data_IF_961672607689
#
_entry.id   IF_961672607689
#
_cell.length_a   1.000
_cell.length_b   1.000
_cell.length_c   1.000
_cell.angle_alpha   90.00
_cell.angle_beta   90.00
_cell.angle_gamma   90.00
#
_symmetry.space_group_name_H-M   'P 1'
#
loop_
_entity.id
_entity.type
_entity.pdbx_description
1 polymer ?
2 non-polymer ?
3 non-polymer ?
4 non-polymer ?
5 non-polymer ?
6 water ?
#
# COMPACT_ATOMS: atom_id res chain seq x y z
N UNK A 5 -7.03 -9.19 -22.51
CA UNK A 5 -8.06 -8.95 -21.46
C UNK A 5 -9.34 -9.60 -21.90
N UNK A 6 -9.34 -10.94 -22.02
CA UNK A 6 -10.53 -11.68 -22.48
C UNK A 6 -11.74 -11.67 -21.53
N UNK A 7 -11.49 -11.41 -20.26
CA UNK A 7 -12.50 -11.35 -19.22
C UNK A 7 -13.16 -9.97 -19.15
N UNK A 8 -12.73 -9.05 -19.99
CA UNK A 8 -13.24 -7.69 -19.99
C UNK A 8 -14.10 -7.38 -21.21
N UNK A 9 -15.12 -6.56 -21.01
CA UNK A 9 -15.95 -6.17 -22.12
C UNK A 9 -15.65 -4.74 -22.60
N UNK A 10 -14.85 -4.01 -21.84
CA UNK A 10 -14.52 -2.64 -22.21
C UNK A 10 -13.43 -2.08 -21.30
N UNK A 11 -12.65 -1.16 -21.85
CA UNK A 11 -11.58 -0.49 -21.11
C UNK A 11 -12.14 0.85 -20.66
N UNK A 12 -12.04 1.17 -19.37
CA UNK A 12 -12.50 2.46 -18.91
C UNK A 12 -11.33 3.43 -18.96
N UNK A 13 -10.25 3.11 -18.24
CA UNK A 13 -9.07 3.95 -18.22
C UNK A 13 -7.79 3.12 -18.28
N UNK A 14 -6.85 3.60 -19.07
CA UNK A 14 -5.54 2.96 -19.22
C UNK A 14 -4.68 3.51 -18.10
N UNK A 15 -3.55 2.87 -17.83
CA UNK A 15 -2.63 3.31 -16.78
C UNK A 15 -2.22 4.76 -16.99
N UNK A 16 -1.99 5.12 -18.25
CA UNK A 16 -1.57 6.48 -18.60
C UNK A 16 -2.63 7.53 -18.25
N UNK A 17 -3.90 7.27 -18.58
CA UNK A 17 -4.99 8.18 -18.28
C UNK A 17 -5.14 8.32 -16.76
N UNK A 18 -5.07 7.20 -16.04
CA UNK A 18 -5.20 7.18 -14.57
C UNK A 18 -4.09 8.04 -13.98
N UNK A 19 -2.87 7.77 -14.44
CA UNK A 19 -1.69 8.48 -13.97
C UNK A 19 -1.88 10.00 -14.03
N UNK A 20 -2.36 10.49 -15.18
CA UNK A 20 -2.59 11.91 -15.41
C UNK A 20 -3.66 12.52 -14.49
N UNK A 21 -4.81 11.84 -14.40
CA UNK A 21 -5.91 12.30 -13.56
C UNK A 21 -5.48 12.39 -12.10
N UNK A 22 -4.74 11.40 -11.61
CA UNK A 22 -4.28 11.41 -10.22
C UNK A 22 -3.41 12.64 -9.98
N UNK A 23 -2.55 12.93 -10.93
CA UNK A 23 -1.66 14.09 -10.82
C UNK A 23 -2.48 15.39 -10.69
N UNK A 24 -3.55 15.49 -11.45
CA UNK A 24 -4.42 16.67 -11.42
C UNK A 24 -5.10 16.80 -10.05
N UNK A 25 -5.65 15.70 -9.54
CA UNK A 25 -6.32 15.71 -8.24
C UNK A 25 -5.32 16.05 -7.14
N UNK A 26 -4.11 15.49 -7.26
CA UNK A 26 -3.07 15.77 -6.27
C UNK A 26 -2.67 17.25 -6.26
N UNK A 27 -2.67 17.88 -7.43
CA UNK A 27 -2.32 19.30 -7.50
C UNK A 27 -3.42 20.12 -6.83
N UNK A 28 -4.67 19.68 -7.05
CA UNK A 28 -5.83 20.34 -6.44
C UNK A 28 -5.73 20.24 -4.92
N UNK A 29 -5.51 19.01 -4.43
CA UNK A 29 -5.37 18.75 -3.01
C UNK A 29 -4.26 19.63 -2.42
N UNK A 30 -3.11 19.65 -3.07
CA UNK A 30 -1.97 20.43 -2.62
C UNK A 30 -2.31 21.91 -2.52
N UNK A 31 -2.98 22.42 -3.55
CA UNK A 31 -3.37 23.82 -3.55
C UNK A 31 -4.36 24.08 -2.43
N UNK A 32 -5.27 23.14 -2.21
CA UNK A 32 -6.28 23.24 -1.17
C UNK A 32 -5.74 23.26 0.26
N UNK A 33 -4.52 22.79 0.44
CA UNK A 33 -3.90 22.77 1.76
C UNK A 33 -2.73 23.73 1.86
N UNK A 34 -2.42 24.44 0.78
CA UNK A 34 -1.29 25.39 0.73
C UNK A 34 -1.18 26.42 1.86
N UNK A 35 -2.18 26.46 2.73
CA UNK A 35 -2.12 27.41 3.83
C UNK A 35 -2.26 26.76 5.19
N UNK A 36 -2.52 25.45 5.20
CA UNK A 36 -2.70 24.69 6.45
C UNK A 36 -1.46 24.41 7.28
N UNK A 37 -0.32 24.91 6.82
CA UNK A 37 0.95 24.71 7.53
C UNK A 37 1.45 23.28 7.70
N UNK A 38 1.25 22.44 6.68
CA UNK A 38 1.68 21.04 6.71
C UNK A 38 3.18 20.91 6.79
N UNK A 39 3.64 20.10 7.74
CA UNK A 39 5.05 19.87 7.98
C UNK A 39 5.22 18.43 8.44
N UNK A 40 6.35 17.80 8.08
CA UNK A 40 6.57 16.41 8.49
C UNK A 40 6.66 16.34 10.01
N UNK A 41 6.44 15.15 10.54
CA UNK A 41 6.49 14.84 11.97
C UNK A 41 5.40 15.52 12.79
N UNK A 42 5.33 16.83 12.72
CA UNK A 42 4.37 17.58 13.49
C UNK A 42 3.03 17.80 12.84
N UNK A 43 3.02 18.13 11.55
CA UNK A 43 1.76 18.42 10.87
C UNK A 43 1.58 17.83 9.47
N UNK A 44 1.69 16.50 9.34
CA UNK A 44 1.52 15.90 8.01
C UNK A 44 0.06 15.69 7.61
N UNK A 45 -0.17 15.56 6.30
CA UNK A 45 -1.51 15.28 5.79
C UNK A 45 -1.62 13.76 6.01
N UNK A 46 -2.57 13.33 6.83
CA UNK A 46 -2.73 11.91 7.10
C UNK A 46 -3.60 11.22 6.08
N UNK A 47 -3.07 10.23 5.39
CA UNK A 47 -3.84 9.48 4.41
C UNK A 47 -4.28 8.19 5.06
N UNK A 48 -5.58 8.00 5.16
CA UNK A 48 -6.14 6.80 5.73
C UNK A 48 -6.60 5.97 4.54
N UNK A 49 -5.73 5.06 4.16
CA UNK A 49 -5.93 4.17 3.04
C UNK A 49 -6.80 3.02 3.46
N UNK A 50 -7.97 2.89 2.82
CA UNK A 50 -8.85 1.79 3.15
C UNK A 50 -8.50 0.52 2.35
N UNK A 51 -8.01 -0.50 3.05
CA UNK A 51 -7.64 -1.77 2.42
C UNK A 51 -8.90 -2.52 1.94
N UNK A 52 -8.77 -3.40 0.94
CA UNK A 52 -7.51 -3.70 0.26
C UNK A 52 -7.38 -2.87 -1.04
N UNK A 53 -8.52 -2.66 -1.70
CA UNK A 53 -8.55 -1.95 -2.97
C UNK A 53 -7.78 -0.66 -3.17
N UNK A 54 -7.75 0.21 -2.16
CA UNK A 54 -7.06 1.47 -2.34
C UNK A 54 -5.55 1.39 -2.29
N UNK A 55 -4.99 0.20 -2.03
CA UNK A 55 -3.54 0.11 -1.92
C UNK A 55 -2.77 0.66 -3.13
N UNK A 56 -3.28 0.41 -4.33
CA UNK A 56 -2.58 0.87 -5.53
C UNK A 56 -2.74 2.35 -5.76
N UNK A 57 -3.97 2.81 -5.64
CA UNK A 57 -4.31 4.24 -5.79
C UNK A 57 -3.50 5.02 -4.76
N UNK A 58 -3.44 4.54 -3.53
CA UNK A 58 -2.69 5.25 -2.51
C UNK A 58 -1.18 5.34 -2.83
N UNK A 59 -0.58 4.25 -3.32
CA UNK A 59 0.84 4.25 -3.67
C UNK A 59 1.15 5.31 -4.72
N UNK A 60 0.31 5.42 -5.73
CA UNK A 60 0.53 6.39 -6.80
C UNK A 60 0.17 7.81 -6.35
N UNK A 61 -0.90 7.95 -5.57
CA UNK A 61 -1.32 9.26 -5.07
C UNK A 61 -0.29 9.91 -4.15
N UNK A 62 0.19 9.18 -3.15
CA UNK A 62 1.17 9.75 -2.24
C UNK A 62 2.40 10.26 -2.97
N UNK A 63 2.79 9.57 -4.03
CA UNK A 63 3.95 9.98 -4.84
C UNK A 63 3.66 11.24 -5.64
N UNK A 64 2.40 11.42 -6.07
CA UNK A 64 2.01 12.62 -6.82
C UNK A 64 1.92 13.78 -5.84
N UNK A 65 1.49 13.51 -4.62
CA UNK A 65 1.42 14.54 -3.60
C UNK A 65 2.84 14.97 -3.24
N UNK A 66 3.77 14.01 -3.24
CA UNK A 66 5.16 14.29 -2.94
C UNK A 66 5.71 15.24 -4.02
N UNK A 67 5.25 15.08 -5.25
CA UNK A 67 5.68 15.92 -6.37
C UNK A 67 5.34 17.39 -6.08
N UNK A 68 4.25 17.59 -5.33
CA UNK A 68 3.81 18.92 -4.99
C UNK A 68 4.28 19.32 -3.61
N UNK A 69 5.22 18.54 -3.09
CA UNK A 69 5.82 18.76 -1.80
C UNK A 69 4.87 18.78 -0.63
N UNK A 70 3.84 17.94 -0.69
CA UNK A 70 2.89 17.84 0.42
C UNK A 70 3.40 16.71 1.36
N UNK A 71 3.83 17.04 2.60
CA UNK A 71 4.33 15.98 3.50
C UNK A 71 3.17 15.09 3.97
N UNK A 72 3.26 13.79 3.72
CA UNK A 72 2.16 12.88 4.10
C UNK A 72 2.51 11.85 5.19
N UNK A 73 1.48 11.29 5.81
CA UNK A 73 1.64 10.25 6.82
C UNK A 73 0.70 9.18 6.36
N UNK A 74 1.24 8.00 6.06
CA UNK A 74 0.43 6.88 5.57
C UNK A 74 -0.13 6.01 6.67
N UNK A 75 -1.43 5.77 6.61
CA UNK A 75 -2.10 4.91 7.57
C UNK A 75 -2.89 3.94 6.71
N UNK A 76 -3.00 2.70 7.16
CA UNK A 76 -3.72 1.68 6.42
C UNK A 76 -4.71 1.07 7.40
N UNK A 77 -5.96 0.97 6.99
CA UNK A 77 -6.95 0.39 7.88
C UNK A 77 -7.61 -0.78 7.21
N UNK A 78 -7.95 -1.78 8.01
CA UNK A 78 -8.58 -2.98 7.51
C UNK A 78 -9.90 -3.13 8.22
N UNK A 79 -10.98 -3.30 7.45
CA UNK A 79 -12.29 -3.43 8.03
C UNK A 79 -12.92 -4.75 7.66
N UNK A 80 -13.91 -5.16 8.43
CA UNK A 80 -14.59 -6.42 8.22
C UNK A 80 -16.08 -6.30 8.49
N UNK A 81 -16.88 -7.09 7.78
CA UNK A 81 -18.33 -7.07 8.01
C UNK A 81 -18.63 -7.88 9.27
N UNK A 82 -19.62 -7.42 10.04
CA UNK A 82 -20.02 -8.07 11.28
C UNK A 82 -20.78 -9.37 11.04
N UNK A 83 -21.48 -9.38 9.91
CA UNK A 83 -22.29 -10.51 9.50
C UNK A 83 -23.22 -10.01 8.43
N UNK A 84 -24.05 -10.89 7.87
CA UNK A 84 -24.98 -10.51 6.81
C UNK A 84 -26.27 -9.91 7.36
N UNK A 85 -26.59 -8.70 6.90
CA UNK A 85 -27.80 -8.00 7.32
C UNK A 85 -27.83 -7.54 8.76
N UNK A 86 -26.66 -7.38 9.38
CA UNK A 86 -26.58 -6.96 10.78
C UNK A 86 -26.66 -5.44 10.97
N UNK A 87 -26.27 -4.71 9.95
CA UNK A 87 -26.29 -3.26 10.01
C UNK A 87 -26.77 -2.77 8.67
N UNK A 88 -27.08 -1.49 8.65
CA UNK A 88 -27.49 -0.82 7.44
C UNK A 88 -26.70 0.46 7.46
N UNK A 89 -26.28 0.89 8.66
CA UNK A 89 -25.51 2.12 8.82
C UNK A 89 -24.06 1.95 8.36
N UNK A 90 -23.79 0.84 7.69
CA UNK A 90 -22.45 0.58 7.19
C UNK A 90 -21.45 0.39 8.29
N UNK A 91 -21.89 -0.05 9.48
CA UNK A 91 -20.98 -0.30 10.58
C UNK A 91 -20.09 -1.45 10.19
N UNK A 92 -18.79 -1.33 10.46
CA UNK A 92 -17.84 -2.39 10.14
C UNK A 92 -16.92 -2.64 11.34
N UNK A 93 -16.37 -3.85 11.43
CA UNK A 93 -15.43 -4.20 12.49
C UNK A 93 -14.05 -3.68 12.10
N UNK A 94 -13.38 -3.00 13.01
CA UNK A 94 -12.04 -2.46 12.74
C UNK A 94 -11.00 -3.50 13.09
N UNK A 95 -10.34 -4.08 12.09
CA UNK A 95 -9.28 -5.07 12.36
C UNK A 95 -7.93 -4.37 12.54
N UNK A 96 -7.72 -3.28 11.81
CA UNK A 96 -6.49 -2.50 11.91
C UNK A 96 -6.91 -1.05 11.71
N UNK A 97 -6.54 -0.20 12.67
CA UNK A 97 -6.87 1.22 12.64
C UNK A 97 -5.58 2.04 12.51
N UNK A 98 -5.68 3.36 12.51
CA UNK A 98 -4.52 4.23 12.39
C UNK A 98 -3.53 4.00 13.55
N UNK A 99 -2.23 4.09 13.27
CA UNK A 99 -1.20 3.92 14.27
C UNK A 99 -1.12 5.14 15.18
N UNK A 100 -1.21 6.33 14.59
CA UNK A 100 -1.17 7.56 15.36
C UNK A 100 -2.59 8.11 15.52
N UNK A 101 -2.74 9.05 16.44
CA UNK A 101 -4.04 9.68 16.66
C UNK A 101 -4.18 10.73 15.56
N UNK A 102 -5.40 10.89 15.04
CA UNK A 102 -5.65 11.89 14.02
C UNK A 102 -6.18 13.17 14.64
N UNK A 103 -6.54 13.10 15.92
CA UNK A 103 -7.07 14.24 16.64
C UNK A 103 -6.17 15.44 16.42
N UNK A 104 -6.74 16.50 15.86
CA UNK A 104 -6.00 17.71 15.60
C UNK A 104 -5.19 17.72 14.33
N UNK A 105 -5.40 16.74 13.46
CA UNK A 105 -4.65 16.65 12.21
C UNK A 105 -5.52 16.82 10.99
N UNK A 106 -4.88 17.13 9.87
CA UNK A 106 -5.58 17.25 8.59
C UNK A 106 -5.54 15.85 8.02
N UNK A 107 -6.73 15.25 7.90
CA UNK A 107 -6.91 13.88 7.45
C UNK A 107 -7.63 13.75 6.12
N UNK A 108 -7.18 12.79 5.31
CA UNK A 108 -7.75 12.51 4.01
C UNK A 108 -7.94 11.00 3.89
N UNK A 109 -9.19 10.56 3.80
CA UNK A 109 -9.51 9.15 3.65
C UNK A 109 -9.35 8.81 2.16
N UNK A 110 -8.61 7.74 1.85
CA UNK A 110 -8.34 7.33 0.47
C UNK A 110 -9.05 6.03 0.15
N UNK A 111 -9.90 6.08 -0.87
CA UNK A 111 -10.69 4.91 -1.31
C UNK A 111 -10.60 4.74 -2.81
N UNK A 112 -10.77 3.51 -3.26
CA UNK A 112 -10.71 3.22 -4.69
C UNK A 112 -12.06 3.49 -5.35
N UNK A 113 -13.15 3.15 -4.67
CA UNK A 113 -14.48 3.35 -5.23
C UNK A 113 -15.56 3.57 -4.18
N UNK A 114 -16.52 4.42 -4.51
CA UNK A 114 -17.66 4.66 -3.65
C UNK A 114 -18.89 4.43 -4.51
N UNK A 115 -19.78 3.59 -4.00
CA UNK A 115 -21.00 3.19 -4.68
C UNK A 115 -22.17 3.45 -3.73
N UNK A 116 -22.48 2.50 -2.85
CA UNK A 116 -23.59 2.68 -1.91
C UNK A 116 -23.21 3.67 -0.84
N UNK A 117 -21.90 3.76 -0.61
CA UNK A 117 -21.28 4.64 0.39
C UNK A 117 -21.57 4.27 1.83
N UNK A 118 -22.22 3.14 2.07
CA UNK A 118 -22.58 2.79 3.45
C UNK A 118 -21.39 2.71 4.37
N UNK A 119 -20.35 1.98 3.97
CA UNK A 119 -19.14 1.83 4.78
C UNK A 119 -18.36 3.13 4.87
N UNK A 120 -18.13 3.77 3.73
CA UNK A 120 -17.39 5.01 3.72
C UNK A 120 -18.09 6.10 4.55
N UNK A 121 -19.41 6.16 4.50
CA UNK A 121 -20.12 7.17 5.30
C UNK A 121 -19.89 6.88 6.78
N UNK A 122 -19.91 5.60 7.13
CA UNK A 122 -19.67 5.17 8.49
C UNK A 122 -18.27 5.55 8.96
N UNK A 123 -17.26 5.25 8.15
CA UNK A 123 -15.88 5.56 8.51
C UNK A 123 -15.63 7.06 8.65
N UNK A 124 -16.26 7.82 7.76
CA UNK A 124 -16.14 9.27 7.77
C UNK A 124 -16.63 9.83 9.11
N UNK A 125 -17.83 9.43 9.51
CA UNK A 125 -18.40 9.91 10.77
C UNK A 125 -17.50 9.50 11.93
N UNK A 126 -17.06 8.25 11.90
CA UNK A 126 -16.19 7.71 12.94
C UNK A 126 -14.97 8.57 13.14
N UNK A 127 -14.21 8.81 12.08
CA UNK A 127 -13.02 9.62 12.23
C UNK A 127 -13.39 11.05 12.57
N UNK A 128 -14.53 11.52 12.07
CA UNK A 128 -14.96 12.88 12.36
C UNK A 128 -15.12 13.09 13.87
N UNK A 129 -15.61 12.06 14.56
CA UNK A 129 -15.80 12.14 16.01
C UNK A 129 -14.49 12.06 16.80
N UNK A 130 -13.36 11.89 16.10
CA UNK A 130 -12.06 11.83 16.77
C UNK A 130 -11.40 13.20 16.73
N UNK A 131 -12.12 14.20 16.22
CA UNK A 131 -11.64 15.57 16.17
C UNK A 131 -10.39 15.95 15.36
N UNK A 132 -10.27 15.48 14.11
CA UNK A 132 -9.10 15.87 13.33
C UNK A 132 -9.22 17.38 13.01
N UNK A 133 -8.11 18.03 12.65
CA UNK A 133 -8.18 19.45 12.32
C UNK A 133 -9.09 19.60 11.12
N UNK A 134 -9.07 18.61 10.25
CA UNK A 134 -9.93 18.59 9.06
C UNK A 134 -10.07 17.14 8.60
N UNK A 135 -11.12 16.87 7.84
CA UNK A 135 -11.39 15.53 7.34
C UNK A 135 -12.05 15.57 5.97
N UNK A 136 -11.41 14.97 4.96
CA UNK A 136 -11.96 14.95 3.61
C UNK A 136 -11.72 13.57 3.05
N UNK A 137 -12.31 13.28 1.90
CA UNK A 137 -12.12 11.98 1.27
C UNK A 137 -11.72 12.16 -0.19
N UNK A 138 -10.90 11.23 -0.67
CA UNK A 138 -10.51 11.25 -2.07
C UNK A 138 -10.78 9.82 -2.53
N UNK A 139 -11.57 9.70 -3.59
CA UNK A 139 -11.93 8.39 -4.12
C UNK A 139 -11.62 8.38 -5.61
N UNK A 140 -11.00 7.30 -6.08
CA UNK A 140 -10.64 7.19 -7.49
C UNK A 140 -11.89 7.21 -8.39
N UNK A 141 -12.80 6.28 -8.17
CA UNK A 141 -14.01 6.16 -8.98
C UNK A 141 -15.27 6.40 -8.18
N UNK A 142 -16.26 7.04 -8.79
CA UNK A 142 -17.54 7.31 -8.10
C UNK A 142 -18.75 6.91 -8.92
N UNK A 143 -19.53 5.97 -8.40
CA UNK A 143 -20.77 5.55 -9.04
C UNK A 143 -21.78 6.43 -8.32
N UNK A 144 -21.91 7.66 -8.78
CA UNK A 144 -22.80 8.64 -8.14
C UNK A 144 -24.23 8.20 -7.95
N UNK A 145 -24.74 7.38 -8.87
CA UNK A 145 -26.13 6.94 -8.79
C UNK A 145 -26.33 5.69 -7.92
N UNK A 146 -25.24 5.20 -7.33
CA UNK A 146 -25.34 3.99 -6.52
C UNK A 146 -25.64 4.18 -5.06
N UNK A 147 -25.72 5.43 -4.61
CA UNK A 147 -25.95 5.71 -3.18
C UNK A 147 -27.13 5.06 -2.46
N UNK A 148 -26.85 4.52 -1.28
CA UNK A 148 -27.87 3.93 -0.43
C UNK A 148 -27.99 4.81 0.82
N UNK A 149 -27.10 5.78 0.90
CA UNK A 149 -27.07 6.77 1.97
C UNK A 149 -26.42 7.97 1.31
N UNK A 150 -26.92 9.18 1.60
CA UNK A 150 -26.27 10.33 0.96
C UNK A 150 -24.83 10.46 1.39
N UNK A 151 -23.96 10.72 0.41
CA UNK A 151 -22.54 10.88 0.67
C UNK A 151 -21.81 11.50 -0.54
N UNK A 152 -21.01 12.51 -0.27
CA UNK A 152 -20.23 13.19 -1.28
C UNK A 152 -18.76 13.11 -0.94
N UNK A 153 -17.95 12.74 -1.93
CA UNK A 153 -16.50 12.65 -1.77
C UNK A 153 -15.98 14.04 -2.10
N UNK A 154 -14.96 14.50 -1.39
CA UNK A 154 -14.42 15.82 -1.67
C UNK A 154 -13.63 15.88 -2.97
N UNK A 155 -12.90 14.82 -3.27
CA UNK A 155 -12.13 14.76 -4.49
C UNK A 155 -12.44 13.41 -5.13
N UNK A 156 -12.62 13.42 -6.44
CA UNK A 156 -12.96 12.23 -7.21
C UNK A 156 -12.17 12.26 -8.51
N UNK A 157 -11.53 11.16 -8.86
CA UNK A 157 -10.76 11.12 -10.10
C UNK A 157 -11.67 10.93 -11.31
N UNK A 158 -12.68 10.09 -11.21
CA UNK A 158 -13.60 9.91 -12.34
C UNK A 158 -14.96 9.40 -11.89
N UNK A 159 -16.02 9.87 -12.55
CA UNK A 159 -17.38 9.42 -12.23
C UNK A 159 -17.68 8.31 -13.22
N UNK A 160 -18.30 7.22 -12.77
CA UNK A 160 -18.57 6.11 -13.66
C UNK A 160 -19.99 5.60 -13.47
N UNK A 161 -20.51 4.85 -14.45
CA UNK A 161 -21.87 4.27 -14.45
C UNK A 161 -21.87 2.96 -13.65
N UNK A 162 -23.03 2.33 -13.51
CA UNK A 162 -23.12 1.09 -12.76
C UNK A 162 -22.63 -0.13 -13.52
N UNK A 163 -21.33 -0.23 -13.67
CA UNK A 163 -20.73 -1.37 -14.34
C UNK A 163 -19.85 -1.98 -13.27
N UNK A 164 -19.52 -3.27 -13.38
CA UNK A 164 -18.61 -3.87 -12.41
C UNK A 164 -17.20 -3.69 -12.94
N UNK A 165 -16.45 -2.79 -12.29
CA UNK A 165 -15.06 -2.51 -12.70
C UNK A 165 -14.04 -3.31 -11.93
N UNK A 166 -12.91 -3.57 -12.58
CA UNK A 166 -11.83 -4.34 -11.99
C UNK A 166 -10.51 -3.77 -12.51
N UNK A 167 -9.46 -4.01 -11.72
CA UNK A 167 -8.15 -3.53 -12.08
C UNK A 167 -7.79 -2.39 -11.18
N UNK A 168 -6.50 -2.05 -11.17
CA UNK A 168 -5.98 -0.95 -10.39
C UNK A 168 -6.44 -0.99 -8.93
N UNK A 169 -6.27 -2.18 -8.33
CA UNK A 169 -6.62 -2.38 -6.93
C UNK A 169 -7.99 -3.00 -6.74
N UNK A 170 -8.89 -2.74 -7.67
CA UNK A 170 -10.26 -3.26 -7.64
C UNK A 170 -10.38 -4.71 -8.07
N UNK A 171 -11.13 -5.49 -7.31
CA UNK A 171 -11.27 -6.90 -7.63
C UNK A 171 -12.68 -7.41 -7.84
N UNK A 172 -12.70 -8.66 -8.27
CA UNK A 172 -13.91 -9.44 -8.39
C UNK A 172 -13.40 -10.76 -7.81
N UNK A 173 -13.98 -11.19 -6.70
CA UNK A 173 -13.57 -12.43 -6.05
C UNK A 173 -12.04 -12.47 -5.83
N UNK A 174 -11.48 -11.34 -5.38
CA UNK A 174 -10.05 -11.17 -5.10
C UNK A 174 -9.12 -11.44 -6.30
N UNK A 175 -9.67 -11.26 -7.50
CA UNK A 175 -8.95 -11.47 -8.74
C UNK A 175 -8.89 -10.13 -9.50
N UNK A 176 -7.85 -9.94 -10.32
CA UNK A 176 -7.63 -8.76 -11.15
C UNK A 176 -7.19 -7.47 -10.47
N UNK A 177 -6.91 -7.49 -9.17
CA UNK A 177 -6.49 -6.25 -8.52
C UNK A 177 -5.22 -5.68 -9.14
N UNK A 178 -4.36 -6.58 -9.64
CA UNK A 178 -3.07 -6.21 -10.22
C UNK A 178 -3.03 -5.59 -11.61
N UNK A 179 -4.15 -5.49 -12.30
CA UNK A 179 -4.13 -4.90 -13.63
C UNK A 179 -3.69 -3.43 -13.51
N UNK A 180 -2.96 -2.95 -14.50
CA UNK A 180 -2.50 -1.57 -14.49
C UNK A 180 -3.64 -0.65 -14.95
N UNK A 181 -4.65 -1.22 -15.61
CA UNK A 181 -5.79 -0.48 -16.14
C UNK A 181 -7.10 -0.81 -15.42
N UNK A 182 -8.13 0.00 -15.66
CA UNK A 182 -9.44 -0.24 -15.07
C UNK A 182 -10.35 -0.64 -16.21
N UNK A 183 -10.94 -1.82 -16.08
CA UNK A 183 -11.79 -2.38 -17.10
C UNK A 183 -13.13 -2.85 -16.51
N UNK A 184 -14.07 -3.17 -17.39
CA UNK A 184 -15.38 -3.63 -16.98
C UNK A 184 -15.42 -5.14 -17.14
N UNK A 185 -15.76 -5.83 -16.07
CA UNK A 185 -15.82 -7.29 -16.08
C UNK A 185 -16.95 -7.76 -16.98
N UNK A 186 -16.66 -8.72 -17.86
CA UNK A 186 -17.68 -9.28 -18.74
C UNK A 186 -18.70 -10.03 -17.89
N UNK A 187 -19.98 -9.64 -17.97
CA UNK A 187 -21.03 -10.31 -17.20
C UNK A 187 -21.13 -11.83 -17.47
N UNK A 188 -20.46 -12.29 -18.52
CA UNK A 188 -20.45 -13.72 -18.83
C UNK A 188 -19.43 -14.38 -17.91
N UNK A 189 -18.45 -13.60 -17.49
CA UNK A 189 -17.38 -14.06 -16.60
C UNK A 189 -17.91 -13.99 -15.17
N UNK A 190 -18.65 -12.93 -14.88
CA UNK A 190 -19.21 -12.76 -13.56
C UNK A 190 -20.50 -13.56 -13.44
N UNK B 3 15.81 15.04 -8.49
CA UNK B 3 15.10 15.69 -7.35
C UNK B 3 16.18 15.97 -6.33
N UNK B 4 15.94 16.97 -5.48
CA UNK B 4 16.89 17.32 -4.44
C UNK B 4 16.15 17.21 -3.13
N UNK B 5 16.73 16.47 -2.19
CA UNK B 5 16.10 16.34 -0.89
C UNK B 5 17.09 16.92 0.12
N UNK B 6 16.67 17.96 0.82
CA UNK B 6 17.53 18.62 1.81
C UNK B 6 18.00 17.67 2.90
N UNK B 7 17.10 16.77 3.31
CA UNK B 7 17.37 15.79 4.36
C UNK B 7 18.18 14.56 3.90
N UNK B 8 18.51 14.49 2.60
CA UNK B 8 19.24 13.36 2.08
C UNK B 8 20.74 13.56 1.90
N UNK B 9 21.49 12.55 2.31
CA UNK B 9 22.92 12.54 2.21
C UNK B 9 23.21 12.24 0.74
N UNK B 10 22.35 11.44 0.12
CA UNK B 10 22.47 11.09 -1.29
C UNK B 10 21.36 10.14 -1.71
N UNK B 11 21.13 10.04 -3.00
CA UNK B 11 20.11 9.15 -3.56
C UNK B 11 20.75 7.81 -3.89
N UNK B 12 20.19 6.72 -3.39
CA UNK B 12 20.72 5.39 -3.66
C UNK B 12 20.19 4.87 -4.99
N UNK B 13 18.88 4.97 -5.19
CA UNK B 13 18.24 4.50 -6.41
C UNK B 13 17.15 5.48 -6.83
N UNK B 14 17.10 5.82 -8.10
CA UNK B 14 16.09 6.73 -8.59
C UNK B 14 14.89 5.86 -8.87
N UNK B 15 13.75 6.52 -9.09
CA UNK B 15 12.51 5.86 -9.42
C UNK B 15 12.66 5.00 -10.69
N UNK B 16 13.35 5.54 -11.70
CA UNK B 16 13.56 4.79 -12.95
C UNK B 16 14.36 3.51 -12.68
N UNK B 17 15.43 3.64 -11.90
CA UNK B 17 16.28 2.52 -11.52
C UNK B 17 15.46 1.42 -10.82
N UNK B 18 14.65 1.80 -9.83
CA UNK B 18 13.82 0.85 -9.11
C UNK B 18 12.86 0.14 -10.06
N UNK B 19 12.24 0.93 -10.95
CA UNK B 19 11.30 0.41 -11.95
C UNK B 19 11.95 -0.65 -12.84
N UNK B 20 13.16 -0.37 -13.31
CA UNK B 20 13.93 -1.29 -14.15
C UNK B 20 14.28 -2.59 -13.40
N UNK B 21 14.72 -2.44 -12.16
CA UNK B 21 15.10 -3.60 -11.36
C UNK B 21 13.89 -4.46 -11.00
N UNK B 22 12.76 -3.81 -10.69
CA UNK B 22 11.55 -4.56 -10.32
C UNK B 22 11.08 -5.35 -11.52
N UNK B 23 11.27 -4.79 -12.70
CA UNK B 23 10.83 -5.47 -13.90
C UNK B 23 11.60 -6.79 -14.09
N UNK B 24 12.92 -6.72 -13.90
CA UNK B 24 13.81 -7.89 -14.03
C UNK B 24 13.53 -8.98 -13.01
N UNK B 25 13.23 -8.57 -11.79
CA UNK B 25 12.90 -9.51 -10.73
C UNK B 25 11.55 -10.17 -11.00
N UNK B 26 10.58 -9.39 -11.49
CA UNK B 26 9.25 -9.91 -11.81
C UNK B 26 9.37 -10.96 -12.93
N UNK B 27 10.24 -10.69 -13.90
CA UNK B 27 10.47 -11.62 -15.01
C UNK B 27 11.02 -12.94 -14.47
N UNK B 28 11.97 -12.85 -13.55
CA UNK B 28 12.56 -14.03 -12.93
C UNK B 28 11.52 -14.82 -12.15
N UNK B 29 10.67 -14.10 -11.40
CA UNK B 29 9.63 -14.74 -10.61
C UNK B 29 8.68 -15.49 -11.53
N UNK B 30 8.35 -14.86 -12.65
CA UNK B 30 7.46 -15.47 -13.64
C UNK B 30 8.06 -16.77 -14.18
N UNK B 31 9.34 -16.73 -14.54
CA UNK B 31 10.02 -17.90 -15.07
C UNK B 31 10.11 -19.00 -14.02
N UNK B 32 10.40 -18.59 -12.79
CA UNK B 32 10.52 -19.54 -11.70
C UNK B 32 9.21 -20.24 -11.32
N UNK B 33 8.09 -19.55 -11.47
CA UNK B 33 6.81 -20.15 -11.09
C UNK B 33 6.06 -20.76 -12.25
N UNK B 34 6.67 -20.75 -13.43
CA UNK B 34 6.05 -21.31 -14.64
C UNK B 34 5.61 -22.76 -14.45
N UNK B 35 6.45 -23.55 -13.79
CA UNK B 35 6.11 -24.94 -13.57
C UNK B 35 5.01 -25.18 -12.55
N UNK B 36 4.54 -24.13 -11.87
CA UNK B 36 3.47 -24.31 -10.89
C UNK B 36 2.08 -24.15 -11.50
N UNK B 37 2.01 -23.76 -12.76
CA UNK B 37 0.71 -23.58 -13.40
C UNK B 37 -0.22 -22.62 -12.63
N UNK B 38 0.27 -21.45 -12.25
CA UNK B 38 -0.56 -20.49 -11.51
C UNK B 38 -1.74 -20.07 -12.38
N UNK B 39 -2.90 -19.98 -11.80
CA UNK B 39 -4.08 -19.59 -12.56
C UNK B 39 -5.01 -18.76 -11.67
N UNK B 40 -5.68 -17.76 -12.26
CA UNK B 40 -6.60 -16.94 -11.45
C UNK B 40 -7.71 -17.80 -10.85
N UNK B 41 -8.22 -17.33 -9.71
CA UNK B 41 -9.29 -17.98 -8.95
C UNK B 41 -8.87 -19.26 -8.26
N UNK B 42 -8.37 -20.21 -9.04
CA UNK B 42 -7.99 -21.50 -8.50
C UNK B 42 -6.58 -21.68 -7.97
N UNK B 43 -5.61 -21.00 -8.57
CA UNK B 43 -4.22 -21.18 -8.16
C UNK B 43 -3.39 -19.89 -8.27
N UNK B 44 -3.83 -18.80 -7.64
CA UNK B 44 -2.99 -17.60 -7.77
C UNK B 44 -1.77 -17.66 -6.87
N UNK B 45 -0.78 -16.83 -7.17
CA UNK B 45 0.39 -16.76 -6.31
C UNK B 45 -0.06 -15.75 -5.23
N UNK B 46 -0.06 -16.19 -3.98
CA UNK B 46 -0.49 -15.35 -2.87
C UNK B 46 0.65 -14.42 -2.44
N UNK B 47 0.43 -13.12 -2.59
CA UNK B 47 1.42 -12.12 -2.21
C UNK B 47 1.10 -11.63 -0.81
N UNK B 48 2.01 -11.85 0.14
CA UNK B 48 1.82 -11.39 1.50
C UNK B 48 2.60 -10.11 1.69
N UNK B 49 1.90 -8.98 1.60
CA UNK B 49 2.49 -7.64 1.73
C UNK B 49 2.62 -7.20 3.19
N UNK B 50 3.86 -6.99 3.62
CA UNK B 50 4.13 -6.60 4.99
C UNK B 50 4.03 -5.09 5.19
N UNK B 51 2.88 -4.65 5.66
CA UNK B 51 2.64 -3.22 5.91
C UNK B 51 3.43 -2.75 7.14
N UNK B 52 3.75 -1.46 7.25
CA UNK B 52 3.39 -0.43 6.25
C UNK B 52 4.37 -0.30 5.10
N UNK B 53 5.64 -0.56 5.39
CA UNK B 53 6.70 -0.41 4.40
C UNK B 53 6.55 -1.00 3.02
N UNK B 54 6.03 -2.20 2.93
CA UNK B 54 5.88 -2.86 1.66
C UNK B 54 4.79 -2.31 0.71
N UNK B 55 3.94 -1.40 1.16
CA UNK B 55 2.84 -0.92 0.30
C UNK B 55 3.22 -0.42 -1.12
N UNK B 56 4.31 0.34 -1.23
CA UNK B 56 4.69 0.90 -2.54
C UNK B 56 5.31 -0.14 -3.44
N UNK B 57 6.24 -0.92 -2.89
CA UNK B 57 6.90 -2.00 -3.63
C UNK B 57 5.82 -2.98 -4.10
N UNK B 58 4.89 -3.33 -3.21
CA UNK B 58 3.82 -4.25 -3.54
C UNK B 58 2.98 -3.75 -4.73
N UNK B 59 2.61 -2.47 -4.71
CA UNK B 59 1.81 -1.87 -5.78
C UNK B 59 2.52 -1.94 -7.13
N UNK B 60 3.82 -1.64 -7.14
CA UNK B 60 4.57 -1.68 -8.40
C UNK B 60 4.94 -3.09 -8.84
N UNK B 61 5.23 -3.97 -7.88
CA UNK B 61 5.60 -5.36 -8.17
C UNK B 61 4.40 -6.18 -8.70
N UNK B 62 3.22 -6.03 -8.11
CA UNK B 62 2.09 -6.81 -8.61
C UNK B 62 1.80 -6.40 -10.04
N UNK B 63 2.00 -5.14 -10.38
CA UNK B 63 1.76 -4.70 -11.76
C UNK B 63 2.82 -5.31 -12.72
N UNK B 64 4.07 -5.36 -12.26
CA UNK B 64 5.15 -5.93 -13.06
C UNK B 64 4.90 -7.44 -13.22
N UNK B 65 4.34 -8.09 -12.21
CA UNK B 65 4.04 -9.52 -12.32
C UNK B 65 2.91 -9.74 -13.32
N UNK B 66 1.96 -8.79 -13.33
CA UNK B 66 0.83 -8.85 -14.24
C UNK B 66 1.34 -8.71 -15.69
N UNK B 67 2.39 -7.93 -15.86
CA UNK B 67 3.00 -7.76 -17.17
C UNK B 67 3.45 -9.13 -17.70
N UNK B 68 3.86 -10.01 -16.81
CA UNK B 68 4.33 -11.33 -17.19
C UNK B 68 3.30 -12.42 -16.97
N UNK B 69 2.03 -12.03 -16.96
CA UNK B 69 0.92 -12.96 -16.79
C UNK B 69 0.93 -13.83 -15.54
N UNK B 70 1.53 -13.36 -14.47
CA UNK B 70 1.51 -14.12 -13.24
C UNK B 70 0.29 -13.63 -12.48
N UNK B 71 -0.71 -14.50 -12.26
CA UNK B 71 -1.94 -14.15 -11.54
C UNK B 71 -1.66 -14.15 -10.02
N UNK B 72 -2.06 -13.09 -9.34
CA UNK B 72 -1.79 -12.99 -7.90
C UNK B 72 -3.04 -12.75 -7.04
N UNK B 73 -2.91 -12.98 -5.75
CA UNK B 73 -3.98 -12.74 -4.78
C UNK B 73 -3.24 -12.01 -3.68
N UNK B 74 -3.69 -10.80 -3.36
CA UNK B 74 -3.04 -9.98 -2.34
C UNK B 74 -3.56 -10.21 -0.94
N UNK B 75 -2.63 -10.33 0.01
CA UNK B 75 -2.95 -10.48 1.42
C UNK B 75 -2.12 -9.41 2.09
N UNK B 76 -2.75 -8.58 2.90
CA UNK B 76 -2.05 -7.51 3.59
C UNK B 76 -1.97 -7.80 5.07
N UNK B 77 -0.76 -7.87 5.61
CA UNK B 77 -0.59 -8.11 7.04
C UNK B 77 0.12 -6.86 7.53
N UNK B 78 0.20 -6.70 8.84
CA UNK B 78 0.89 -5.54 9.39
C UNK B 78 1.71 -6.06 10.56
N UNK B 79 2.98 -5.73 10.49
CA UNK B 79 3.97 -6.16 11.48
C UNK B 79 4.76 -4.91 11.86
N UNK B 80 5.06 -4.79 13.16
CA UNK B 80 5.79 -3.65 13.66
C UNK B 80 7.03 -4.07 14.47
N UNK B 81 8.13 -3.33 14.29
CA UNK B 81 9.37 -3.61 15.03
C UNK B 81 10.20 -2.36 15.36
N UNK B 82 10.38 -1.47 14.40
CA UNK B 82 11.18 -0.27 14.69
C UNK B 82 10.40 0.86 15.32
N UNK B 83 9.11 0.92 15.06
CA UNK B 83 8.32 2.00 15.61
C UNK B 83 8.81 3.33 15.06
N UNK B 84 8.96 4.32 15.93
CA UNK B 84 9.40 5.65 15.54
C UNK B 84 10.92 5.78 15.49
N UNK B 85 11.60 4.71 15.86
CA UNK B 85 13.05 4.75 15.93
C UNK B 85 13.88 4.30 14.75
N UNK B 86 15.19 4.17 15.00
CA UNK B 86 16.15 3.77 14.01
C UNK B 86 16.62 2.32 14.14
N UNK B 87 16.42 1.74 15.32
CA UNK B 87 16.88 0.38 15.53
C UNK B 87 15.80 -0.61 15.91
N UNK B 88 16.02 -1.86 15.53
CA UNK B 88 15.11 -2.95 15.82
C UNK B 88 14.80 -2.93 17.33
N UNK B 89 13.53 -3.14 17.67
CA UNK B 89 13.11 -3.16 19.07
C UNK B 89 13.54 -4.50 19.69
N UNK B 90 13.85 -5.45 18.80
CA UNK B 90 14.26 -6.77 19.24
C UNK B 90 13.04 -7.65 19.28
N UNK B 91 11.86 -7.02 19.21
CA UNK B 91 10.58 -7.72 19.24
C UNK B 91 9.76 -7.38 17.99
N UNK B 92 9.11 -8.39 17.44
CA UNK B 92 8.29 -8.22 16.24
C UNK B 92 6.83 -8.42 16.61
N UNK B 93 6.02 -7.39 16.37
CA UNK B 93 4.59 -7.45 16.70
C UNK B 93 3.71 -7.65 15.47
N UNK B 94 2.82 -8.64 15.55
CA UNK B 94 1.87 -8.95 14.48
C UNK B 94 0.58 -8.12 14.72
N UNK B 95 0.43 -7.03 13.99
CA UNK B 95 -0.74 -6.16 14.15
C UNK B 95 -1.97 -6.63 13.37
N UNK B 96 -1.75 -7.32 12.25
CA UNK B 96 -2.81 -7.84 11.40
C UNK B 96 -2.25 -9.04 10.64
N UNK B 97 -2.95 -10.17 10.68
CA UNK B 97 -2.55 -11.39 9.98
C UNK B 97 -3.43 -11.57 8.73
N UNK B 98 -3.13 -12.59 7.92
CA UNK B 98 -3.85 -12.89 6.69
C UNK B 98 -5.34 -13.13 6.93
N UNK B 99 -6.15 -12.78 5.93
CA UNK B 99 -7.61 -12.97 6.02
C UNK B 99 -7.95 -14.40 5.73
N UNK B 100 -7.15 -15.02 4.86
CA UNK B 100 -7.37 -16.41 4.47
C UNK B 100 -6.19 -17.30 4.82
N UNK B 101 -6.44 -18.60 4.81
CA UNK B 101 -5.40 -19.57 5.10
C UNK B 101 -4.52 -19.68 3.90
N UNK B 102 -3.22 -19.85 4.17
CA UNK B 102 -2.22 -20.01 3.15
C UNK B 102 -1.96 -21.50 2.93
N UNK B 103 -2.58 -22.36 3.75
CA UNK B 103 -2.36 -23.80 3.62
C UNK B 103 -2.62 -24.32 2.23
N UNK B 104 -1.62 -25.00 1.68
CA UNK B 104 -1.75 -25.56 0.35
C UNK B 104 -1.59 -24.59 -0.80
N UNK B 105 -1.27 -23.33 -0.54
CA UNK B 105 -1.10 -22.35 -1.61
C UNK B 105 0.37 -21.92 -1.78
N UNK B 106 0.69 -21.39 -2.97
CA UNK B 106 2.03 -20.87 -3.26
C UNK B 106 2.04 -19.42 -2.73
N UNK B 107 2.89 -19.16 -1.75
CA UNK B 107 2.98 -17.87 -1.07
C UNK B 107 4.33 -17.17 -1.25
N UNK B 108 4.28 -15.88 -1.53
CA UNK B 108 5.46 -15.06 -1.68
C UNK B 108 5.33 -13.82 -0.78
N UNK B 109 6.16 -13.75 0.25
CA UNK B 109 6.18 -12.60 1.14
C UNK B 109 6.90 -11.45 0.41
N UNK B 110 6.29 -10.27 0.43
CA UNK B 110 6.83 -9.09 -0.25
C UNK B 110 7.21 -8.11 0.86
N UNK B 111 8.50 -7.82 0.98
CA UNK B 111 9.07 -6.91 1.99
C UNK B 111 9.89 -5.79 1.37
N UNK B 112 9.95 -4.65 2.05
CA UNK B 112 10.72 -3.53 1.53
C UNK B 112 12.23 -3.60 1.83
N UNK B 113 12.57 -4.15 3.00
CA UNK B 113 13.97 -4.29 3.39
C UNK B 113 14.19 -5.38 4.44
N UNK B 114 15.30 -6.11 4.33
CA UNK B 114 15.68 -7.10 5.34
C UNK B 114 17.01 -6.57 5.90
N UNK B 115 17.07 -6.46 7.22
CA UNK B 115 18.23 -5.90 7.91
C UNK B 115 18.74 -6.91 8.95
N UNK B 116 18.23 -6.85 10.19
CA UNK B 116 18.64 -7.80 11.22
C UNK B 116 18.01 -9.18 10.96
N UNK B 117 16.95 -9.16 10.14
CA UNK B 117 16.13 -10.32 9.75
C UNK B 117 15.19 -10.85 10.84
N UNK B 118 15.07 -10.13 11.94
CA UNK B 118 14.15 -10.55 12.98
C UNK B 118 12.69 -10.55 12.49
N UNK B 119 12.30 -9.56 11.69
CA UNK B 119 10.92 -9.50 11.16
C UNK B 119 10.61 -10.71 10.28
N UNK B 120 11.43 -10.93 9.25
CA UNK B 120 11.25 -12.04 8.33
C UNK B 120 11.44 -13.39 8.98
N UNK B 121 12.33 -13.46 9.95
CA UNK B 121 12.55 -14.72 10.65
C UNK B 121 11.28 -15.07 11.41
N UNK B 122 10.69 -14.06 12.05
CA UNK B 122 9.45 -14.24 12.79
C UNK B 122 8.35 -14.67 11.82
N UNK B 123 8.19 -13.92 10.73
CA UNK B 123 7.15 -14.20 9.72
C UNK B 123 7.27 -15.58 9.09
N UNK B 124 8.49 -15.96 8.70
CA UNK B 124 8.76 -17.27 8.10
C UNK B 124 8.42 -18.41 8.99
N UNK B 125 8.87 -18.29 10.23
CA UNK B 125 8.62 -19.35 11.18
C UNK B 125 7.14 -19.47 11.49
N UNK B 126 6.42 -18.36 11.38
CA UNK B 126 4.99 -18.38 11.63
C UNK B 126 4.28 -19.08 10.47
N UNK B 127 4.52 -18.58 9.26
CA UNK B 127 3.88 -19.12 8.06
C UNK B 127 4.28 -20.53 7.63
N UNK B 128 5.53 -20.92 7.90
CA UNK B 128 6.01 -22.24 7.52
C UNK B 128 5.18 -23.33 8.21
N UNK B 129 4.80 -23.07 9.47
CA UNK B 129 3.99 -24.03 10.23
C UNK B 129 2.56 -24.19 9.70
N UNK B 130 2.13 -23.29 8.81
CA UNK B 130 0.77 -23.35 8.24
C UNK B 130 0.70 -24.21 6.97
N UNK B 131 1.83 -24.83 6.61
CA UNK B 131 1.91 -25.70 5.45
C UNK B 131 1.53 -25.15 4.08
N UNK B 132 2.13 -24.03 3.71
CA UNK B 132 1.75 -23.53 2.37
C UNK B 132 2.36 -24.51 1.35
N UNK B 133 1.93 -24.44 0.09
CA UNK B 133 2.51 -25.33 -0.92
C UNK B 133 3.98 -24.97 -1.11
N UNK B 134 4.29 -23.69 -0.95
CA UNK B 134 5.66 -23.20 -1.07
C UNK B 134 5.68 -21.84 -0.43
N UNK B 135 6.84 -21.45 0.10
CA UNK B 135 7.03 -20.16 0.76
C UNK B 135 8.36 -19.57 0.36
N UNK B 136 8.30 -18.40 -0.27
CA UNK B 136 9.45 -17.69 -0.74
C UNK B 136 9.32 -16.24 -0.27
N UNK B 137 10.40 -15.48 -0.42
CA UNK B 137 10.42 -14.06 -0.05
C UNK B 137 11.10 -13.22 -1.09
N UNK B 138 10.52 -12.04 -1.37
CA UNK B 138 11.16 -11.10 -2.28
C UNK B 138 11.32 -9.83 -1.46
N UNK B 139 12.55 -9.32 -1.39
CA UNK B 139 12.80 -8.07 -0.65
C UNK B 139 13.36 -7.06 -1.61
N UNK B 140 12.89 -5.83 -1.49
CA UNK B 140 13.37 -4.77 -2.35
C UNK B 140 14.82 -4.51 -2.01
N UNK B 141 15.10 -4.32 -0.72
CA UNK B 141 16.46 -4.03 -0.27
C UNK B 141 16.97 -5.01 0.78
N UNK B 142 18.25 -5.35 0.66
CA UNK B 142 18.89 -6.25 1.60
C UNK B 142 20.14 -5.60 2.18
N UNK B 143 20.20 -5.47 3.49
CA UNK B 143 21.40 -4.98 4.15
C UNK B 143 21.98 -6.32 4.61
N UNK B 144 22.67 -7.02 3.71
CA UNK B 144 23.20 -8.34 4.05
C UNK B 144 24.12 -8.45 5.27
N UNK B 145 24.63 -7.32 5.74
CA UNK B 145 25.53 -7.29 6.89
C UNK B 145 24.88 -6.67 8.14
N UNK B 146 23.58 -6.90 8.30
CA UNK B 146 22.89 -6.37 9.47
C UNK B 146 22.24 -7.50 10.23
N UNK B 147 22.39 -8.72 9.75
CA UNK B 147 21.75 -9.86 10.39
C UNK B 147 22.07 -10.12 11.84
N UNK B 148 21.05 -10.46 12.59
CA UNK B 148 21.20 -10.80 13.99
C UNK B 148 20.85 -12.27 14.02
N UNK B 149 20.05 -12.67 13.04
CA UNK B 149 19.61 -14.04 12.87
C UNK B 149 19.77 -14.29 11.37
N UNK B 150 20.15 -15.51 10.98
CA UNK B 150 20.30 -15.75 9.54
C UNK B 150 19.05 -15.75 8.69
N UNK B 151 19.15 -15.13 7.51
CA UNK B 151 18.04 -15.12 6.56
C UNK B 151 18.48 -14.78 5.16
N UNK B 152 18.07 -15.63 4.22
CA UNK B 152 18.37 -15.48 2.81
C UNK B 152 17.07 -15.41 2.00
N UNK B 153 16.78 -14.24 1.44
CA UNK B 153 15.56 -14.07 0.64
C UNK B 153 15.75 -14.76 -0.70
N UNK B 154 14.67 -15.23 -1.30
CA UNK B 154 14.74 -15.86 -2.60
C UNK B 154 15.01 -14.87 -3.73
N UNK B 155 14.50 -13.65 -3.59
CA UNK B 155 14.71 -12.58 -4.58
C UNK B 155 15.06 -11.30 -3.84
N UNK B 156 16.08 -10.61 -4.34
CA UNK B 156 16.58 -9.36 -3.78
C UNK B 156 16.70 -8.36 -4.94
N UNK B 157 16.05 -7.22 -4.83
CA UNK B 157 16.14 -6.26 -5.91
C UNK B 157 17.48 -5.52 -5.83
N UNK B 158 17.92 -5.21 -4.61
CA UNK B 158 19.17 -4.51 -4.39
C UNK B 158 19.76 -4.69 -2.98
N UNK B 159 21.09 -4.80 -2.92
CA UNK B 159 21.81 -4.92 -1.66
C UNK B 159 22.24 -3.49 -1.36
N UNK B 160 22.18 -3.11 -0.09
CA UNK B 160 22.54 -1.76 0.29
C UNK B 160 23.49 -1.72 1.48
N UNK B 161 24.20 -0.62 1.65
CA UNK B 161 25.14 -0.50 2.76
C UNK B 161 24.36 -0.21 4.02
N UNK B 162 25.02 -0.29 5.16
CA UNK B 162 24.36 -0.03 6.42
C UNK B 162 24.29 1.45 6.74
N UNK B 163 23.29 2.10 6.16
CA UNK B 163 23.00 3.52 6.36
C UNK B 163 21.48 3.53 6.40
N UNK B 164 20.88 4.49 7.09
CA UNK B 164 19.42 4.53 7.16
C UNK B 164 18.84 5.06 5.83
N UNK B 165 18.02 4.23 5.21
CA UNK B 165 17.41 4.57 3.93
C UNK B 165 15.91 4.85 4.08
N UNK B 166 15.41 5.79 3.29
CA UNK B 166 14.02 6.20 3.35
C UNK B 166 13.51 6.38 1.93
N UNK B 167 12.19 6.50 1.79
CA UNK B 167 11.60 6.67 0.48
C UNK B 167 11.07 5.36 -0.06
N UNK B 168 10.26 5.44 -1.11
CA UNK B 168 9.66 4.27 -1.73
C UNK B 168 9.05 3.29 -0.68
N UNK B 169 8.31 3.85 0.29
CA UNK B 169 7.68 3.06 1.34
C UNK B 169 8.44 2.99 2.66
N UNK B 170 9.76 3.18 2.60
CA UNK B 170 10.63 3.12 3.78
C UNK B 170 10.54 4.42 4.56
N UNK B 171 10.49 4.31 5.88
CA UNK B 171 10.34 5.46 6.74
C UNK B 171 11.33 5.59 7.88
N UNK B 172 11.25 6.76 8.50
CA UNK B 172 11.97 7.08 9.72
C UNK B 172 10.84 7.80 10.41
N UNK B 173 10.31 7.18 11.47
CA UNK B 173 9.23 7.77 12.26
C UNK B 173 7.99 8.11 11.41
N UNK B 174 7.61 7.17 10.56
CA UNK B 174 6.45 7.30 9.67
C UNK B 174 6.48 8.53 8.76
N UNK B 175 7.69 8.93 8.39
CA UNK B 175 7.92 10.09 7.54
C UNK B 175 8.75 9.61 6.35
N UNK B 176 8.60 10.30 5.23
CA UNK B 176 9.31 10.05 3.97
C UNK B 176 8.90 8.81 3.17
N UNK B 177 7.87 8.08 3.58
CA UNK B 177 7.49 6.89 2.80
C UNK B 177 7.07 7.18 1.35
N UNK B 178 6.66 8.42 1.10
CA UNK B 178 6.13 8.83 -0.20
C UNK B 178 7.13 9.21 -1.28
N UNK B 179 8.41 9.34 -0.92
CA UNK B 179 9.44 9.72 -1.88
C UNK B 179 9.50 8.73 -3.05
N UNK B 180 9.74 9.23 -4.26
CA UNK B 180 9.81 8.37 -5.44
C UNK B 180 11.12 7.61 -5.52
N UNK B 181 12.17 8.16 -4.92
CA UNK B 181 13.49 7.55 -4.95
C UNK B 181 13.87 7.04 -3.55
N UNK B 182 14.89 6.19 -3.50
CA UNK B 182 15.39 5.64 -2.24
C UNK B 182 16.63 6.49 -1.95
N UNK B 183 16.65 7.12 -0.78
CA UNK B 183 17.75 8.00 -0.44
C UNK B 183 18.27 7.69 0.97
N UNK B 184 19.46 8.22 1.28
CA UNK B 184 20.06 8.03 2.59
C UNK B 184 19.72 9.23 3.44
N UNK B 185 19.09 8.99 4.59
CA UNK B 185 18.72 10.07 5.52
C UNK B 185 19.95 10.58 6.28
N UNK B 186 20.18 11.90 6.26
CA UNK B 186 21.29 12.49 6.99
C UNK B 186 21.11 12.25 8.48
N UNK B 187 22.17 11.81 9.16
CA UNK B 187 22.02 11.57 10.60
C UNK B 187 21.65 12.83 11.37
N UNK B 188 22.07 14.00 10.91
CA UNK B 188 21.72 15.24 11.61
C UNK B 188 20.20 15.45 11.64
N UNK B 189 19.52 14.91 10.64
CA UNK B 189 18.06 15.03 10.55
C UNK B 189 17.38 14.07 11.55
N UNK B 190 17.78 12.81 11.56
CA UNK B 190 17.15 11.89 12.48
C UNK B 190 17.58 12.10 13.93
N UNK B 191 18.80 12.61 14.15
CA UNK B 191 19.32 12.85 15.50
C UNK B 191 18.57 13.99 16.17
N UNK B 192 18.26 15.01 15.37
CA UNK B 192 17.53 16.18 15.83
C UNK B 192 16.12 15.74 16.21
N UNK B 193 15.50 14.96 15.32
CA UNK B 193 14.16 14.43 15.55
C UNK B 193 14.15 13.45 16.75
N UNK B 194 15.18 12.63 16.86
CA UNK B 194 15.27 11.71 17.98
C UNK B 194 15.40 12.54 19.24
N UNK B 195 16.17 13.63 19.18
CA UNK B 195 16.35 14.53 20.33
C UNK B 195 15.00 15.12 20.73
N UNK B 196 14.30 15.71 19.77
CA UNK B 196 12.99 16.29 19.99
C UNK B 196 12.07 15.25 20.61
N UNK B 197 12.09 14.03 20.09
CA UNK B 197 11.27 12.97 20.61
C UNK B 197 11.70 12.54 22.02
N UNK B 198 13.00 12.59 22.30
CA UNK B 198 13.51 12.21 23.60
C UNK B 198 13.32 13.31 24.63
X LIG C 1 -12.45 -1.51 -0.40
X LIG D 1 -13.55 -5.98 -3.45
X LIG E 1 -17.40 -2.30 -5.16
X LIG E 1 -16.72 -2.71 -6.29
X LIG E 1 -15.57 -3.43 -6.33
X LIG E 1 -15.15 -3.59 -7.63
X LIG E 1 -15.84 -3.10 -8.72
X LIG E 1 -17.00 -2.40 -8.67
X LIG E 1 -17.58 -2.07 -9.69
X LIG E 1 -17.43 -2.21 -7.37
X LIG E 1 -18.52 -1.54 -6.88
X LIG E 1 -18.44 -1.63 -5.59
X LIG F 1 -15.18 -2.32 -2.06
X LIG F 1 -14.36 -1.15 -2.59
X LIG F 1 -14.82 -0.05 -1.59
X LIG F 1 -16.32 -0.42 -1.42
X LIG F 1 -17.14 0.40 -2.45
X LIG F 1 -14.47 -2.91 -0.93
X LIG F 1 -12.92 -1.50 -2.50
X LIG F 1 -14.25 -0.09 -0.30
X LIG F 1 -16.45 -1.84 -1.65
X LIG F 1 -18.57 0.13 -2.50
X LIG F 1 -19.75 0.72 -1.46
X LIG F 1 -19.68 2.22 -1.53
X LIG F 1 -19.34 0.23 -0.12
X LIG F 1 -20.99 0.08 -2.02
X LIG F 1 -14.54 -4.52 -0.63
X LIG F 1 -15.64 -4.83 0.29
X LIG F 1 -14.74 -5.17 -1.92
X LIG F 1 -13.17 -4.75 -0.05
X LIG F 1 -11.84 -4.73 -0.78
X LIG F 1 -11.94 -5.38 -2.14
X LIG F 1 -10.86 -5.42 0.01
X LIG F 1 -11.35 -3.34 -0.91
X LIG G 1 9.62 1.55 9.67
X LIG H 1 8.09 -3.19 7.60
X LIG I 1 14.74 -1.05 8.95
X LIG I 1 14.73 0.11 8.19
X LIG I 1 13.63 0.83 7.85
X LIG I 1 13.95 1.91 7.11
X LIG I 1 15.25 2.21 6.77
X LIG I 1 16.44 1.47 7.08
X LIG I 1 17.59 1.77 6.65
X LIG I 1 16.07 0.34 7.87
X LIG I 1 16.86 -0.69 8.41
X LIG I 1 16.00 -1.44 9.02
X LIG J 1 11.03 -2.27 9.00
X LIG J 1 11.15 -2.71 7.55
X LIG J 1 11.09 -4.20 7.70
X LIG J 1 11.81 -4.44 8.98
X LIG J 1 13.24 -4.76 8.58
X LIG J 1 9.66 -2.32 9.51
X LIG J 1 10.02 -2.30 6.77
X LIG J 1 9.79 -4.74 7.90
X LIG J 1 11.76 -3.19 9.72
X LIG J 1 14.07 -4.79 9.71
X LIG J 1 14.65 -6.15 10.35
X LIG J 1 15.13 -7.00 9.24
X LIG J 1 13.59 -6.82 11.15
X LIG J 1 15.72 -5.50 11.19
X LIG J 1 9.01 -1.40 10.70
X LIG J 1 9.18 -2.27 11.91
X LIG J 1 9.77 -0.14 10.75
X LIG J 1 7.57 -1.25 10.23
X LIG J 1 7.01 -0.48 9.05
X LIG J 1 7.76 0.72 8.79
X LIG J 1 5.62 -0.13 9.31
X LIG J 1 6.96 -1.29 7.82
#
# INVERSE_FOLDING_TARGET
MPREYEFAEKILFTEEEIRTRIKEVAKRIADDYKGKGLRPYVNPLVLISVLKGSFMFTADLCRALCDFNVPVRMEFICVSSYGEGLTSSGQVRMLLDTRHSIEGHHVLIVEDIVDTALTLNYLYHMYFTRRPASLKTVVLLDKREGRRVPFSADYVVANIPNAFVIGYGLDYDDTYRELRDIVVLRPEVYAEREAARQKKQRAIGSADTDRDAKREFHSKY
MPREYEFAEKILFTEEEIRTRIKEVAKRIADDYKGKGLRPYVNPLVLISVLKGSFMFTADLCRALCDFNVPVRMEFICVSSYGEGLTSSGQVRMLLDTRHSIEGHHVLIVEDIVDTALTLNYLYHMYFTRRPASLKTVVLLDKREGRRVPFSADYVVANIPNAFVIGYGLDYDDTYRELRDIVVLRPEVYAEREAARQKKQRAIGSADTDRDAKREFHSKY
MG MG
MG MG
7HP C9 C4 N3 C2 N1 C6 O6 C5 N7 N8
PRP C1 C2 C3 C4 C5 O1 O2 O3 O4 O5 P O1P O2P O3P PA O1A O2A O3A PB O1B O2B O3B
MG MG
MN MN
7HP C9 C4 N3 C2 N1 C6 O6 C5 N7 N8
PRP C1 C2 C3 C4 C5 O1 O2 O3 O4 O5 P O1P O2P O3P PA O1A O2A O3A PB O1B O2B O3B
#
